data_IF_501028898666
#
_entry.id   IF_501028898666
#
_cell.length_a   1.000
_cell.length_b   1.000
_cell.length_c   1.000
_cell.angle_alpha   90.00
_cell.angle_beta   90.00
_cell.angle_gamma   90.00
#
_symmetry.space_group_name_H-M   'P 1'
#
loop_
_entity.id
_entity.type
_entity.pdbx_description
1 polymer ?
#
# COMPACT_ATOMS: atom_id res chain seq x y z
N UNK A 1 -19.45 -10.83 -14.52
CA UNK A 1 -18.64 -10.17 -13.54
C UNK A 1 -17.07 -10.08 -13.76
N UNK A 2 -16.78 -8.39 -14.05
CA UNK A 2 -14.94 -8.09 -14.32
C UNK A 2 -14.35 -8.72 -13.28
N UNK A 3 -13.66 -9.23 -13.63
CA UNK A 3 -12.43 -9.67 -12.60
C UNK A 3 -11.80 -8.53 -12.51
N UNK A 4 -11.70 -7.34 -11.34
CA UNK A 4 -11.18 -6.51 -11.38
C UNK A 4 -9.67 -7.39 -10.99
N UNK A 5 -8.65 -7.10 -11.72
CA UNK A 5 -6.90 -7.28 -11.16
C UNK A 5 -6.91 -7.11 -9.66
N UNK A 6 -6.57 -8.52 -8.82
CA UNK A 6 -5.94 -7.77 -7.46
C UNK A 6 -5.19 -6.72 -7.42
N UNK A 7 -5.25 -5.60 -6.04
CA UNK A 7 -4.15 -4.56 -6.19
C UNK A 7 -2.58 -5.22 -6.14
N UNK A 8 -2.36 -6.44 -5.64
CA UNK A 8 -1.30 -7.64 -6.89
C UNK A 8 -1.15 -7.66 -7.74
N UNK A 9 -2.35 -7.85 -8.50
CA UNK A 9 -1.95 -8.12 -9.99
C UNK A 9 -1.22 -6.59 -10.57
N UNK A 10 -2.28 -5.41 -10.24
CA UNK A 10 -1.94 -3.94 -10.42
C UNK A 10 -0.76 -3.59 -10.38
N UNK A 11 -0.17 -4.13 -8.91
CA UNK A 11 1.19 -3.38 -8.41
C UNK A 11 2.35 -3.93 -9.34
N UNK A 12 2.20 -5.45 -9.31
CA UNK A 12 3.10 -5.98 -10.75
C UNK A 12 2.87 -5.46 -12.05
N UNK A 13 2.19 -5.14 -12.56
CA UNK A 13 1.59 -4.22 -14.33
C UNK A 13 2.62 -2.75 -13.73
N UNK A 14 2.06 -2.26 -12.93
CA UNK A 14 3.36 -0.98 -12.48
C UNK A 14 4.46 -1.16 -12.79
N UNK A 15 5.10 -2.36 -11.65
CA UNK A 15 6.52 -2.65 -11.86
C UNK A 15 7.29 -3.14 -13.26
N UNK A 16 6.25 -3.96 -13.84
CA UNK A 16 6.73 -4.49 -14.98
C UNK A 16 6.74 -3.74 -16.60
N UNK A 17 5.73 -2.61 -16.00
CA UNK A 17 5.50 -1.92 -17.31
C UNK A 17 7.09 -1.54 -17.64
N UNK A 18 7.59 -1.59 -19.11
CA UNK A 18 8.60 -0.95 -19.74
C UNK A 18 7.92 -0.05 -20.62
N UNK A 19 7.11 0.22 -21.11
CA UNK A 19 6.82 1.22 -22.37
C UNK A 19 5.89 2.11 -21.67
N UNK A 20 6.44 3.62 -21.70
CA UNK A 20 5.97 4.82 -21.67
C UNK A 20 5.64 5.16 -19.93
N UNK A 21 6.15 4.42 -19.10
CA UNK A 21 5.71 4.43 -18.02
C UNK A 21 7.51 5.14 -16.79
N UNK A 22 7.24 5.87 -16.79
CA UNK A 22 8.67 6.57 -16.02
C UNK A 22 9.24 5.87 -14.95
N UNK A 23 10.87 5.86 -14.95
CA UNK A 23 11.21 5.25 -13.51
C UNK A 23 10.69 5.80 -12.39
N UNK A 24 10.23 6.58 -12.28
CA UNK A 24 9.32 7.24 -11.02
C UNK A 24 8.13 5.92 -10.77
N UNK A 25 7.39 5.86 -11.54
CA UNK A 25 6.46 4.93 -11.68
C UNK A 25 6.46 3.65 -11.17
N UNK A 26 8.01 3.19 -11.32
CA UNK A 26 8.36 1.62 -10.88
C UNK A 26 9.31 1.71 -9.31
N UNK A 27 9.69 3.00 -9.15
CA UNK A 27 10.37 3.20 -8.19
C UNK A 27 9.00 3.66 -7.13
N UNK A 28 7.81 4.04 -7.13
CA UNK A 28 6.62 4.50 -6.15
C UNK A 28 6.19 3.15 -6.09
N UNK A 29 5.80 2.15 -7.02
CA UNK A 29 5.41 1.03 -6.94
C UNK A 29 5.95 -0.29 -6.17
N UNK A 30 6.93 -0.01 -6.18
CA UNK A 30 8.45 -0.82 -4.82
C UNK A 30 7.84 -0.23 -3.59
N UNK A 31 8.09 1.10 -3.67
CA UNK A 31 8.05 1.42 -1.89
C UNK A 31 6.68 1.31 -1.60
N UNK A 32 5.62 1.66 -2.43
CA UNK A 32 3.93 0.92 -1.67
C UNK A 32 3.79 -0.48 -1.71
N UNK A 33 5.09 -1.67 -2.09
CA UNK A 33 4.74 -3.34 -2.17
C UNK A 33 5.42 -3.33 -0.89
N UNK A 34 6.49 -2.80 -0.42
CA UNK A 34 7.48 -2.87 0.50
C UNK A 34 6.75 -2.41 1.96
N UNK A 35 6.00 -1.12 2.21
CA UNK A 35 5.22 -0.88 2.50
C UNK A 35 4.24 -1.89 3.25
N UNK A 36 3.30 -2.08 1.69
CA UNK A 36 2.19 -3.09 2.53
C UNK A 36 2.76 -4.76 2.90
N UNK A 37 3.71 -5.21 2.25
CA UNK A 37 4.77 -6.03 3.12
C UNK A 37 4.88 -5.98 4.76
N UNK A 38 5.28 -5.24 4.97
CA UNK A 38 5.86 -4.65 6.39
C UNK A 38 4.72 -4.29 7.31
N UNK A 39 3.65 -3.48 6.76
CA UNK A 39 2.04 -3.54 7.33
C UNK A 39 1.45 -4.83 7.61
N UNK A 40 1.50 -5.66 6.27
CA UNK A 40 0.82 -6.85 6.50
C UNK A 40 1.49 -8.14 7.49
N UNK A 41 2.77 -7.48 8.12
CA UNK A 41 3.65 -8.70 8.53
C UNK A 41 3.34 -8.23 9.94
N UNK A 42 3.35 -6.46 10.37
CA UNK A 42 3.34 -6.31 11.92
C UNK A 42 1.73 -6.50 11.93
N UNK A 43 1.22 -6.67 11.35
CA UNK A 43 -0.39 -6.59 11.98
C UNK A 43 -0.85 -8.36 12.19
N UNK A 44 -0.10 -9.20 11.17
CA UNK A 44 0.19 -10.73 11.64
C UNK A 44 1.01 -11.05 12.74
N UNK A 45 2.24 -10.41 13.27
CA UNK A 45 2.99 -10.45 14.50
C UNK A 45 2.66 -10.13 15.61
N UNK A 46 2.40 -8.97 15.37
CA UNK A 46 2.21 -7.36 16.31
C UNK A 46 1.20 -7.77 16.70
N UNK A 47 0.07 -7.75 15.86
CA UNK A 47 -1.82 -7.40 16.50
C UNK A 47 -1.59 -8.95 16.61
N UNK A 48 -1.75 -9.92 16.41
CA UNK A 48 -1.98 -11.10 17.41
C UNK A 48 -1.14 -11.56 18.15
N UNK A 49 0.03 -10.60 18.91
CA UNK A 49 0.44 -10.97 20.05
C UNK A 49 0.16 -10.17 21.34
N UNK A 50 -0.70 -8.85 20.59
CA UNK A 50 -1.90 -8.32 21.94
C UNK A 50 -2.93 -8.90 21.72
N UNK A 51 -2.91 -9.81 22.52
CA UNK A 51 -3.88 -10.93 23.23
C UNK A 51 -4.66 -10.26 23.80
N UNK A 52 -6.11 -9.75 23.14
CA UNK A 52 -6.96 -9.27 23.87
C UNK A 52 -7.37 -7.78 23.56
N UNK A 53 -8.38 -8.01 22.25
CA UNK A 53 -8.78 -6.66 22.17
C UNK A 53 -7.63 -5.97 20.58
N UNK A 54 -8.08 -6.02 19.20
CA UNK A 54 -7.61 -5.18 18.56
C UNK A 54 -7.99 -3.83 18.89
N UNK A 55 -6.83 -2.67 19.04
CA UNK A 55 -7.41 -1.35 20.05
C UNK A 55 -8.17 -0.85 18.19
N UNK A 56 -9.12 0.14 19.04
CA UNK A 56 -9.94 0.76 18.28
C UNK A 56 -8.78 1.62 16.76
N UNK A 57 -8.04 1.96 17.80
CA UNK A 57 -6.64 2.67 16.60
C UNK A 57 -5.87 1.57 15.61
N UNK A 58 -5.86 0.52 16.14
CA UNK A 58 -5.62 -1.00 14.98
C UNK A 58 -6.35 -0.97 14.13
N UNK A 59 -7.55 -0.66 14.33
CA UNK A 59 -8.76 -1.05 13.30
C UNK A 59 -8.58 0.09 12.65
N UNK A 60 -8.64 1.73 12.86
CA UNK A 60 -8.42 2.47 12.17
C UNK A 60 -7.04 2.92 11.03
N UNK A 61 -6.23 2.06 11.36
CA UNK A 61 -4.69 2.00 11.00
C UNK A 61 -5.41 0.91 9.97
N UNK A 62 -5.81 0.19 10.11
CA UNK A 62 -5.81 -0.85 8.84
C UNK A 62 -7.09 0.08 8.00
N UNK A 63 -7.69 0.10 8.55
CA UNK A 63 -8.85 0.85 7.50
C UNK A 63 -8.64 1.85 6.48
N UNK A 64 -7.66 2.88 7.24
CA UNK A 64 -6.62 4.11 6.69
C UNK A 64 -5.79 3.10 5.32
N UNK A 65 -5.14 2.04 5.29
CA UNK A 65 -4.44 1.47 4.74
C UNK A 65 -5.29 0.54 3.69
N UNK A 66 -6.29 -0.13 4.21
CA UNK A 66 -7.26 -0.74 3.09
C UNK A 66 -7.79 0.79 1.83
N UNK A 67 -8.13 1.74 2.51
CA UNK A 67 -8.55 2.78 1.73
C UNK A 67 -7.76 3.49 0.80
N UNK A 68 -5.93 3.21 0.84
CA UNK A 68 -5.58 4.03 0.06
C UNK A 68 -5.01 2.82 -1.08
N UNK A 69 -5.30 0.84 -1.42
CA UNK A 69 -5.29 0.44 -1.57
C UNK A 69 -6.36 0.73 -2.74
N UNK A 70 -7.47 0.86 -2.47
CA UNK A 70 -8.75 1.09 -2.75
C UNK A 70 -8.92 2.09 -3.55
N UNK A 71 -7.89 3.64 -3.09
CA UNK A 71 -7.58 4.79 -4.06
C UNK A 71 -7.12 4.34 -5.39
N UNK A 72 -6.15 3.80 -4.75
CA UNK A 72 -4.86 3.48 -6.23
C UNK A 72 -5.37 2.83 -6.96
N UNK A 73 -6.25 1.83 -6.73
CA UNK A 73 -6.90 0.80 -7.72
C UNK A 73 -7.83 1.52 -8.55
N UNK A 74 -8.21 2.41 -7.84
CA UNK A 74 -9.20 3.33 -8.74
C UNK A 74 -8.80 4.49 -9.68
N UNK A 75 -7.59 4.89 -9.71
CA UNK A 75 -7.02 5.75 -9.60
C UNK A 75 -6.46 4.90 -11.16
N UNK A 76 -5.37 3.75 -10.98
CA UNK A 76 -4.96 2.75 -12.17
C UNK A 76 -6.31 2.89 -12.61
N UNK A 77 -7.38 1.73 -12.25
CA UNK A 77 -8.14 1.76 -13.73
C UNK A 77 -8.80 2.79 -14.41
N UNK A 78 -8.78 3.93 -13.65
CA UNK A 78 -9.15 4.97 -14.37
C UNK A 78 -8.16 5.58 -15.32
N UNK A 79 -6.92 5.35 -15.21
CA UNK A 79 -5.66 5.75 -15.71
C UNK A 79 -5.85 4.56 -17.56
N UNK A 80 -6.33 3.12 -16.97
CA UNK A 80 -6.56 2.49 -18.12
C UNK A 80 -7.86 3.08 -18.92
N UNK A 81 -8.95 3.81 -18.44
CA UNK A 81 -9.78 4.03 -19.00
C UNK A 81 -9.64 5.40 -19.91
N UNK A 82 -8.70 5.76 -19.55
CA UNK A 82 -8.26 7.31 -19.89
C UNK A 82 -8.92 8.72 -19.36
N UNK A 83 -9.41 8.13 -18.28
CA UNK A 83 -10.20 8.89 -17.49
C UNK A 83 -8.91 10.08 -16.56
N UNK A 84 -8.22 9.22 -16.51
CA UNK A 84 -6.20 10.14 -15.81
C UNK A 84 -5.60 10.42 -16.69
N UNK A 85 -4.60 11.22 -16.34
CA UNK A 85 -3.04 10.99 -17.75
C UNK A 85 -2.51 9.86 -16.72
N UNK A 86 -1.20 9.53 -17.21
CA UNK A 86 -0.19 8.84 -16.52
C UNK A 86 0.56 9.66 -15.58
N UNK A 87 0.83 10.80 -15.60
CA UNK A 87 1.00 12.08 -14.53
C UNK A 87 0.31 11.75 -13.02
N UNK A 88 -1.04 12.26 -13.26
CA UNK A 88 -2.30 11.80 -12.29
C UNK A 88 -2.01 10.95 -11.48
N UNK A 89 -1.58 9.23 -12.12
CA UNK A 89 -2.05 8.20 -11.66
C UNK A 89 -0.25 8.26 -10.62
N UNK A 90 0.81 8.93 -11.44
CA UNK A 90 1.95 9.04 -10.57
C UNK A 90 2.08 9.91 -9.29
N UNK A 91 0.78 11.10 -9.00
CA UNK A 91 0.79 11.76 -8.11
C UNK A 91 -0.06 11.12 -7.21
N UNK A 92 -1.26 10.26 -7.72
CA UNK A 92 -1.93 9.51 -6.86
C UNK A 92 -0.91 8.82 -5.79
N UNK A 93 0.55 7.64 -6.60
CA UNK A 93 1.01 6.83 -6.32
C UNK A 93 1.68 7.55 -4.93
N UNK A 94 2.28 8.89 -5.56
CA UNK A 94 3.16 9.83 -4.32
C UNK A 94 2.64 9.84 -3.38
N UNK A 95 1.55 10.17 -3.36
CA UNK A 95 0.37 10.38 -2.04
C UNK A 95 0.36 9.20 -1.57
N UNK A 96 -0.64 8.22 -2.03
CA UNK A 96 0.18 6.63 -1.18
C UNK A 96 1.27 6.49 -0.56
N UNK A 97 2.07 6.64 -1.14
CA UNK A 97 3.70 6.34 -0.54
C UNK A 97 3.79 7.39 0.26
N UNK A 98 3.54 8.52 0.43
CA UNK A 98 4.04 9.55 1.57
C UNK A 98 2.70 8.84 2.91
N UNK A 99 1.55 8.55 2.81
CA UNK A 99 0.54 7.87 3.40
C UNK A 99 1.03 6.48 4.17
N UNK A 100 1.74 5.78 3.24
CA UNK A 100 2.06 4.40 3.87
C UNK A 100 3.19 4.61 4.61
N UNK A 101 4.26 5.51 4.27
CA UNK A 101 5.34 6.15 5.03
C UNK A 101 5.35 6.37 6.51
N UNK A 102 4.18 7.25 6.58
CA UNK A 102 3.72 7.96 7.94
C UNK A 102 3.19 7.21 8.68
N UNK A 103 2.58 5.91 7.89
CA UNK A 103 1.93 5.28 8.70
C UNK A 103 2.75 3.69 9.36
N UNK A 104 3.74 3.02 8.44
CA UNK A 104 4.89 2.44 9.18
C UNK A 104 5.92 3.76 9.99
N UNK A 105 5.12 4.43 9.79
CA UNK A 105 6.38 5.49 11.33
C UNK A 105 5.88 5.46 12.58
N UNK A 106 4.10 5.08 12.53
CA UNK A 106 3.34 5.36 13.74
C UNK A 106 3.20 4.14 14.13
N UNK A 107 3.95 3.05 13.67
CA UNK A 107 3.52 1.55 13.98
C UNK A 107 4.29 1.45 15.19
N UNK A 108 4.11 0.86 16.39
CA UNK A 108 4.77 0.53 17.47
C UNK A 108 6.04 -0.71 16.76
N UNK A 109 7.06 0.33 17.22
CA UNK A 109 8.75 -1.18 17.24
C UNK A 109 7.99 -2.61 17.61
N UNK A 110 8.55 -2.94 16.37
CA UNK A 110 8.39 -4.75 16.20
C UNK A 110 8.54 -5.15 17.68
N UNK A 111 7.81 -5.70 18.95
CA UNK A 111 8.80 -6.67 19.82
C UNK A 111 9.56 -7.71 19.07
N UNK A 112 10.58 -7.05 18.90
CA UNK A 112 11.59 -7.78 19.57
C UNK A 112 11.44 -8.01 20.85
N UNK A 113 11.57 -8.83 21.22
CA UNK A 113 11.58 -9.54 22.14
C UNK A 113 13.51 -9.23 22.35
N UNK A 114 13.76 -8.14 23.15
CA UNK A 114 15.04 -8.26 23.79
C UNK A 114 15.65 -9.49 24.66
N UNK A 115 16.07 -10.20 23.52
CA UNK A 115 17.29 -10.94 23.72
C UNK A 115 18.13 -10.79 24.32
N UNK A 116 18.12 -9.83 25.29
CA UNK A 116 19.22 -9.66 26.37
C UNK A 116 19.45 -10.45 26.92
#
# INVERSE_FOLDING_TARGET
MSELPSFTKMMIELLASQEGRGYQTRELAARIIVADVRLSWWYSVVGKLSSGDSSEEDLELLDSFLGQHEELFNSYNAQKRGEISADELTVAMRDVVRRVEFLLGTLPRAPWLDNA
#
